data_IF_097109679981
#
_entry.id   IF_097109679981
#
_cell.length_a   1.000
_cell.length_b   1.000
_cell.length_c   1.000
_cell.angle_alpha   90.00
_cell.angle_beta   90.00
_cell.angle_gamma   90.00
#
_symmetry.space_group_name_H-M   'P 1'
#
loop_
_entity.id
_entity.type
_entity.pdbx_description
1 polymer ?
#
# COMPACT_ATOMS: atom_id res chain seq x y z
N UNK A 1 7.82 -0.71 -14.90
CA UNK A 1 7.05 -2.22 -15.12
C UNK A 1 6.24 -1.59 -13.70
N UNK A 2 4.75 -2.27 -13.48
CA UNK A 2 4.66 -2.26 -12.15
C UNK A 2 5.39 -3.12 -10.94
N UNK A 3 5.31 -2.36 -9.67
CA UNK A 3 6.51 -3.21 -8.68
C UNK A 3 5.44 -4.51 -8.02
N UNK A 4 3.96 -4.58 -8.41
CA UNK A 4 3.36 -5.52 -7.09
C UNK A 4 2.18 -6.19 -8.22
N UNK A 5 1.06 -5.40 -8.99
CA UNK A 5 0.06 -5.92 -10.04
C UNK A 5 0.10 -5.56 -11.48
N UNK A 6 0.14 -6.18 -12.52
CA UNK A 6 0.11 -5.52 -13.18
C UNK A 6 -1.36 -6.39 -14.20
N UNK A 7 -1.78 -5.75 -15.55
CA UNK A 7 -2.82 -6.18 -16.13
C UNK A 7 -3.40 -7.58 -16.24
N UNK A 8 -2.05 -8.48 -15.86
CA UNK A 8 -2.02 -9.97 -16.32
C UNK A 8 -2.32 -10.46 -14.97
N UNK A 9 -2.27 -9.79 -14.10
CA UNK A 9 -2.23 -10.12 -12.12
C UNK A 9 -3.43 -10.87 -12.08
N UNK A 10 -4.11 -12.08 -12.15
CA UNK A 10 -5.54 -12.65 -12.03
C UNK A 10 -5.76 -12.36 -10.01
N UNK A 11 -6.89 -11.52 -9.88
CA UNK A 11 -7.14 -11.32 -8.94
C UNK A 11 -8.12 -11.65 -8.44
N UNK A 12 -8.70 -12.04 -7.25
CA UNK A 12 -9.55 -12.88 -6.09
C UNK A 12 -10.24 -11.58 -5.68
N UNK A 13 -11.27 -11.18 -5.03
CA UNK A 13 -11.67 -10.60 -4.01
C UNK A 13 -12.55 -11.32 -2.76
N UNK A 14 -12.07 -11.55 -1.51
CA UNK A 14 -12.16 -11.77 -0.55
C UNK A 14 -13.19 -11.02 -0.04
N UNK A 15 -14.60 -11.47 0.18
CA UNK A 15 -15.82 -10.83 0.65
C UNK A 15 -16.31 -9.90 -0.56
N UNK A 16 -16.34 -10.46 -1.41
CA UNK A 16 -16.90 -10.22 -2.41
C UNK A 16 -18.59 -9.52 -2.36
N UNK A 17 -19.25 -11.14 -2.25
CA UNK A 17 -21.02 -10.56 -2.05
C UNK A 17 -21.16 -9.15 -1.21
N UNK A 18 -20.37 -8.88 -0.40
CA UNK A 18 -20.62 -7.15 0.70
C UNK A 18 -20.81 -6.25 -0.39
N UNK A 19 -21.42 -5.49 0.21
CA UNK A 19 -22.16 -4.37 -0.60
C UNK A 19 -20.62 -3.31 -0.77
N UNK A 20 -19.79 -3.50 -0.10
CA UNK A 20 -18.62 -2.82 -0.51
C UNK A 20 -17.32 -3.44 -1.47
N UNK A 21 -17.60 -4.97 -0.95
CA UNK A 21 -16.62 -5.37 -2.03
C UNK A 21 -17.24 -5.71 -3.02
N UNK A 22 -18.32 -5.78 -3.78
CA UNK A 22 -18.73 -5.15 -4.74
C UNK A 22 -18.62 -3.99 -5.50
N UNK A 23 -18.85 -2.85 -4.57
CA UNK A 23 -18.68 -1.44 -5.34
C UNK A 23 -17.23 -1.27 -5.99
N UNK A 24 -16.36 -1.80 -5.00
CA UNK A 24 -14.63 -1.47 -5.24
C UNK A 24 -14.12 -2.75 -6.56
N UNK A 25 -15.14 -3.93 -6.25
CA UNK A 25 -14.61 -5.13 -7.63
C UNK A 25 -15.25 -4.66 -8.82
N UNK A 26 -16.47 -3.66 -8.92
CA UNK A 26 -17.20 -3.21 -10.23
C UNK A 26 -15.98 -2.34 -10.15
N UNK A 27 -15.49 -1.08 -9.53
CA UNK A 27 -14.48 -0.35 -9.79
C UNK A 27 -13.29 -0.82 -10.44
N UNK A 28 -12.40 -1.57 -10.09
CA UNK A 28 -11.60 -2.63 -10.55
C UNK A 28 -12.07 -3.07 -11.64
N UNK A 29 -12.97 -3.36 -12.09
CA UNK A 29 -13.12 -4.39 -13.40
C UNK A 29 -12.94 -3.06 -14.24
N UNK A 30 -14.08 -2.00 -14.53
CA UNK A 30 -14.25 -0.86 -15.26
C UNK A 30 -12.55 -0.83 -15.41
N UNK A 31 -11.99 -0.04 -14.48
CA UNK A 31 -10.48 0.24 -14.88
C UNK A 31 -10.00 -0.58 -15.63
N UNK A 32 -10.06 -2.11 -15.38
CA UNK A 32 -9.20 -2.72 -16.10
C UNK A 32 -8.02 -4.43 -15.25
N UNK A 33 -8.58 -4.08 -14.19
CA UNK A 33 -8.32 -5.23 -13.03
C UNK A 33 -8.52 -6.11 -13.54
N UNK A 34 -7.34 -7.57 -14.03
CA UNK A 34 -7.73 -8.39 -14.31
C UNK A 34 -8.95 -9.14 -13.28
N UNK A 35 -9.81 -9.01 -12.52
CA UNK A 35 -10.58 -9.88 -11.44
C UNK A 35 -11.19 -10.95 -12.01
N UNK A 36 -10.59 -12.11 -11.88
CA UNK A 36 -11.25 -13.36 -11.65
C UNK A 36 -11.80 -14.14 -11.31
N UNK A 37 -12.28 -13.81 -9.95
CA UNK A 37 -13.30 -14.19 -9.53
C UNK A 37 -13.46 -13.91 -7.89
N UNK A 38 -14.26 -14.34 -6.71
CA UNK A 38 -14.39 -13.97 -5.40
C UNK A 38 -14.70 -14.89 -4.52
N UNK A 39 -14.05 -14.76 -3.25
CA UNK A 39 -14.86 -15.81 -2.18
C UNK A 39 -15.25 -15.40 -1.51
N UNK A 40 -16.26 -15.83 -0.76
CA UNK A 40 -17.59 -15.89 0.36
C UNK A 40 -18.11 -17.03 0.80
N UNK A 41 -17.67 -17.44 2.19
CA UNK A 41 -18.26 -18.89 2.63
C UNK A 41 -19.54 -18.88 2.71
N UNK A 42 -20.26 -20.10 2.34
CA UNK A 42 -21.44 -20.29 1.94
C UNK A 42 -22.35 -19.68 0.71
N UNK A 43 -21.48 -18.98 -0.11
CA UNK A 43 -21.98 -18.29 -1.53
C UNK A 43 -21.24 -19.06 -3.08
N UNK A 44 -20.61 -19.95 -2.48
CA UNK A 44 -19.69 -21.17 -3.28
C UNK A 44 -20.83 -21.40 -4.36
N UNK A 45 -20.59 -21.40 -5.94
CA UNK A 45 -21.37 -21.69 -6.97
C UNK A 45 -22.28 -20.40 -7.50
N UNK A 46 -22.16 -19.62 -6.57
CA UNK A 46 -22.86 -17.92 -7.23
C UNK A 46 -22.14 -17.38 -8.37
N UNK A 47 -22.76 -16.06 -8.75
CA UNK A 47 -21.98 -15.11 -9.49
C UNK A 47 -22.12 -13.33 -8.66
N UNK A 48 -21.14 -12.98 -8.75
CA UNK A 48 -20.86 -11.52 -8.29
C UNK A 48 -20.70 -10.46 -9.68
N UNK A 49 -20.96 -10.15 -10.78
CA UNK A 49 -20.70 -9.55 -11.47
C UNK A 49 -19.48 -10.02 -12.58
N UNK A 50 -20.61 -11.03 -12.79
CA UNK A 50 -20.46 -11.98 -13.91
C UNK A 50 -18.86 -12.66 -13.52
N UNK A 51 -18.82 -12.97 -12.32
CA UNK A 51 -17.51 -13.64 -11.61
C UNK A 51 -17.97 -14.78 -10.88
N UNK A 52 -17.25 -15.57 -11.07
CA UNK A 52 -17.45 -17.05 -10.18
C UNK A 52 -17.54 -16.86 -8.41
N UNK A 53 -18.35 -16.93 -7.98
CA UNK A 53 -17.58 -17.28 -6.51
C UNK A 53 -17.33 -18.00 -5.65
N UNK A 54 -16.54 -18.41 -4.66
CA UNK A 54 -15.95 -19.40 -4.40
C UNK A 54 -16.37 -19.71 -2.70
N UNK A 55 -16.32 -21.01 -2.11
CA UNK A 55 -16.13 -20.89 -0.32
C UNK A 55 -15.42 -20.49 0.21
N UNK A 56 -13.86 -21.22 -0.99
CA UNK A 56 -12.67 -21.13 -0.14
C UNK A 56 -11.60 -19.97 -1.12
N UNK A 57 -10.26 -19.66 -0.48
CA UNK A 57 -9.19 -18.98 -1.50
C UNK A 57 -8.73 -20.34 -2.14
N UNK A 58 -8.77 -21.26 -1.76
CA UNK A 58 -8.08 -22.56 -2.42
C UNK A 58 -9.01 -22.74 -3.84
N UNK A 59 -9.83 -23.23 -3.34
CA UNK A 59 -11.30 -23.29 -4.26
C UNK A 59 -10.88 -22.17 -5.26
N UNK A 60 -11.19 -21.10 -5.35
CA UNK A 60 -10.43 -20.14 -6.08
C UNK A 60 -9.26 -20.10 -6.74
N UNK A 61 -8.20 -20.21 -6.23
CA UNK A 61 -6.92 -20.76 -6.50
C UNK A 61 -6.63 -21.57 -8.06
N UNK A 62 -7.21 -22.64 -7.58
CA UNK A 62 -7.56 -24.29 -8.45
C UNK A 62 -8.37 -23.91 -9.27
N UNK A 63 -9.19 -22.99 -9.07
CA UNK A 63 -10.28 -23.12 -10.64
C UNK A 63 -10.08 -21.56 -11.09
N UNK A 64 -9.42 -20.45 -10.80
CA UNK A 64 -8.95 -19.44 -11.78
C UNK A 64 -7.38 -18.93 -11.81
N UNK A 65 -6.54 -19.84 -11.43
CA UNK A 65 -5.27 -19.33 -10.99
C UNK A 65 -4.63 -17.83 -10.43
N UNK A 66 -5.64 -17.79 -9.69
CA UNK A 66 -5.72 -16.23 -8.81
C UNK A 66 -4.16 -16.07 -8.09
N UNK A 67 -2.75 -14.97 -8.51
CA UNK A 67 -2.04 -14.64 -7.71
C UNK A 67 -1.97 -13.65 -7.02
N UNK A 68 -3.24 -12.84 -6.59
CA UNK A 68 -3.19 -11.94 -5.52
C UNK A 68 -4.70 -12.06 -4.86
N UNK A 69 -5.02 -11.26 -3.75
CA UNK A 69 -5.88 -10.91 -3.23
C UNK A 69 -6.50 -9.91 -2.62
N UNK A 70 -7.72 -9.80 -3.03
CA UNK A 70 -8.38 -8.50 -2.24
C UNK A 70 -8.86 -8.32 -1.05
N UNK A 71 -8.58 -7.76 -0.19
CA UNK A 71 -9.52 -8.13 1.66
C UNK A 71 -10.22 -7.17 2.29
N UNK A 72 -11.65 -7.72 1.43
CA UNK A 72 -12.92 -6.53 2.55
C UNK A 72 -13.86 -7.68 3.44
N UNK A 73 -12.98 -8.34 3.89
CA UNK A 73 -13.73 -9.27 5.19
C UNK A 73 -13.75 -8.34 6.80
N UNK A 74 -14.53 -8.22 7.23
CA UNK A 74 -15.15 -7.29 8.58
C UNK A 74 -13.89 -7.92 9.63
N UNK A 75 -13.78 -6.54 10.48
CA UNK A 75 -12.18 -7.19 10.94
C UNK A 75 -12.16 -8.48 12.07
N UNK A 76 -13.07 -9.18 12.97
CA UNK A 76 -13.20 -10.33 13.03
C UNK A 76 -12.37 -11.38 12.44
N UNK A 77 -13.32 -11.22 11.24
CA UNK A 77 -12.29 -12.61 10.32
C UNK A 77 -11.33 -11.84 9.26
N UNK A 78 -11.04 -10.72 9.18
CA UNK A 78 -10.13 -10.69 8.27
C UNK A 78 -8.25 -10.86 8.66
N UNK A 79 -7.98 -11.81 9.60
CA UNK A 79 -6.61 -12.55 9.70
C UNK A 79 -7.23 -13.61 9.75
N UNK A 80 -8.00 -14.29 9.83
CA UNK A 80 -8.25 -15.24 8.85
C UNK A 80 -7.93 -15.65 7.71
N UNK A 81 -8.69 -14.80 6.81
CA UNK A 81 -8.88 -14.61 5.56
C UNK A 81 -7.48 -14.04 5.21
N UNK A 82 -6.33 -13.49 5.71
CA UNK A 82 -5.44 -13.40 5.13
C UNK A 82 -4.26 -14.26 5.35
N UNK A 83 -4.39 -15.14 6.33
CA UNK A 83 -4.04 -16.46 6.30
C UNK A 83 -4.06 -17.37 5.33
N UNK A 84 -5.48 -17.75 5.43
CA UNK A 84 -5.98 -18.71 4.07
C UNK A 84 -5.47 -18.21 2.86
N UNK A 85 -5.53 -16.75 2.73
CA UNK A 85 -4.95 -16.24 1.18
C UNK A 85 -3.02 -17.41 1.02
N UNK A 86 -2.37 -16.93 2.18
CA UNK A 86 -0.99 -17.34 2.40
C UNK A 86 -0.80 -18.98 2.04
N UNK A 87 -1.97 -19.39 2.80
CA UNK A 87 -1.97 -20.98 2.69
C UNK A 87 -2.71 -21.78 1.38
N UNK A 88 -3.39 -20.79 0.38
CA UNK A 88 -3.96 -21.71 -0.85
C UNK A 88 -2.84 -20.78 -1.71
N UNK A 89 -1.16 -20.47 -1.20
CA UNK A 89 -0.20 -19.97 -2.05
C UNK A 89 -0.48 -18.57 -2.84
N UNK A 90 -1.52 -17.58 -2.20
CA UNK A 90 -1.34 -16.47 -3.15
C UNK A 90 -0.04 -15.51 -2.90
N UNK A 91 0.41 -15.12 -3.78
CA UNK A 91 1.87 -14.02 -3.67
C UNK A 91 1.26 -12.49 -3.29
N UNK A 92 0.57 -11.79 -3.41
CA UNK A 92 0.27 -10.65 -2.69
C UNK A 92 -1.29 -10.71 -2.37
N UNK A 93 -1.46 -10.28 -0.99
CA UNK A 93 -2.71 -9.68 -0.49
C UNK A 93 -3.01 -8.40 -0.18
N UNK A 94 -3.94 -7.58 -0.68
CA UNK A 94 -4.12 -6.22 -0.22
C UNK A 94 -5.17 -6.59 0.70
N UNK A 95 -4.94 -5.99 2.41
CA UNK A 95 -6.21 -5.97 3.13
C UNK A 95 -6.63 -4.72 3.45
N UNK A 96 -7.57 -4.01 3.03
CA UNK A 96 -8.52 -2.45 2.97
C UNK A 96 -9.01 -2.71 4.10
N UNK A 97 -9.62 -3.38 5.36
CA UNK A 97 -9.94 -3.60 5.95
C UNK A 97 -9.09 -3.27 7.48
N UNK A 98 -9.99 -1.69 8.05
CA UNK A 98 -9.72 -1.15 9.28
C UNK A 98 -10.31 -1.92 10.56
N UNK A 99 -9.68 -1.71 11.72
CA UNK A 99 -9.89 -2.41 13.02
C UNK A 99 -9.50 -3.56 13.36
N UNK A 100 -8.77 -4.31 12.49
CA UNK A 100 -7.76 -5.45 13.08
C UNK A 100 -7.57 -5.43 14.22
N UNK A 101 -7.77 -6.37 15.37
CA UNK A 101 -6.94 -6.09 16.85
C UNK A 101 -5.26 -6.44 16.17
N UNK A 102 -4.50 -5.27 16.96
CA UNK A 102 -3.32 -5.60 16.67
C UNK A 102 -2.32 -7.16 17.33
N UNK A 103 -3.02 -7.81 18.27
CA UNK A 103 -2.49 -9.14 18.83
C UNK A 103 -2.85 -10.23 17.56
N UNK A 104 -3.69 -9.83 16.63
CA UNK A 104 -4.34 -10.75 15.24
C UNK A 104 -3.28 -10.35 14.19
N UNK A 105 -2.79 -9.27 14.28
CA UNK A 105 -1.65 -9.08 12.83
C UNK A 105 -0.66 -9.31 13.49
N UNK A 106 -0.47 -9.42 14.77
CA UNK A 106 0.91 -10.28 15.47
C UNK A 106 0.91 -11.42 15.27
N UNK A 107 -0.34 -12.54 15.20
CA UNK A 107 -0.77 -13.55 14.51
C UNK A 107 -0.67 -13.96 13.29
N UNK A 108 -0.86 -13.19 12.43
CA UNK A 108 -0.58 -13.40 10.68
C UNK A 108 0.87 -13.14 10.47
N UNK A 109 1.61 -12.13 10.84
CA UNK A 109 3.30 -11.58 10.58
C UNK A 109 3.68 -12.63 11.15
N UNK A 110 3.50 -13.96 12.63
CA UNK A 110 4.26 -15.22 12.84
C UNK A 110 3.68 -15.87 11.68
N UNK A 111 2.48 -16.02 11.24
CA UNK A 111 2.01 -17.11 10.31
C UNK A 111 2.46 -16.97 8.77
N UNK A 112 3.08 -15.68 8.72
CA UNK A 112 3.46 -15.48 7.34
C UNK A 112 4.79 -16.09 6.97
N UNK A 113 6.00 -15.74 8.34
CA UNK A 113 7.17 -16.41 8.63
C UNK A 113 7.87 -17.16 8.41
N UNK A 114 6.86 -18.58 8.24
CA UNK A 114 6.79 -19.80 7.77
C UNK A 114 6.67 -20.32 6.83
N UNK A 115 6.65 -19.33 5.81
CA UNK A 115 6.95 -19.60 4.39
C UNK A 115 8.27 -19.05 3.74
N UNK A 116 8.94 -20.01 2.98
CA UNK A 116 10.28 -19.71 2.61
C UNK A 116 10.33 -18.10 1.62
N UNK A 117 11.48 -17.56 1.10
CA UNK A 117 11.06 -16.20 0.77
C UNK A 117 10.55 -16.33 -0.59
N UNK A 118 10.65 -17.49 -1.23
CA UNK A 118 9.90 -17.43 -2.92
C UNK A 118 8.67 -18.07 -2.67
N UNK A 119 8.21 -18.54 -1.59
CA UNK A 119 6.76 -18.60 -1.13
C UNK A 119 6.16 -17.68 -0.43
N UNK A 120 6.47 -16.62 0.25
CA UNK A 120 6.04 -16.24 1.33
C UNK A 120 5.21 -14.92 0.92
N UNK A 121 3.66 -14.57 0.75
CA UNK A 121 2.84 -13.84 0.91
C UNK A 121 3.18 -12.22 1.04
N UNK A 122 2.85 -11.44 0.17
CA UNK A 122 3.36 -9.78 0.55
C UNK A 122 2.19 -9.83 1.17
N UNK A 123 2.22 -8.67 1.97
CA UNK A 123 1.32 -8.11 2.42
C UNK A 123 1.09 -7.09 2.69
N UNK A 124 -0.03 -5.90 2.15
CA UNK A 124 0.02 -5.01 2.01
C UNK A 124 -1.16 -4.30 3.09
N UNK A 125 -0.96 -3.67 3.94
CA UNK A 125 -1.78 -3.23 4.61
C UNK A 125 -2.12 -3.85 5.95
N UNK A 126 -2.80 -4.10 6.80
CA UNK A 126 -4.06 -3.54 7.08
C UNK A 126 -4.27 -2.64 6.79
N UNK A 127 -5.51 -1.49 7.08
CA UNK A 127 -6.04 -0.32 6.90
C UNK A 127 -5.29 0.52 5.78
N UNK A 128 -5.74 0.07 4.75
CA UNK A 128 -4.85 0.69 3.87
C UNK A 128 -5.52 1.05 2.60
N UNK A 129 -5.15 2.11 2.11
CA UNK A 129 -6.17 2.58 0.37
C UNK A 129 -6.28 1.35 -0.67
N UNK A 130 -4.59 0.73 -0.56
CA UNK A 130 -4.77 -0.26 -1.82
C UNK A 130 -3.21 -0.21 -2.24
N UNK A 131 -3.04 -0.68 -3.58
CA UNK A 131 -2.16 -0.12 -4.50
C UNK A 131 -2.82 0.48 -6.20
N UNK A 132 -2.20 0.98 -6.63
CA UNK A 132 -2.58 1.19 -8.02
C UNK A 132 -1.32 1.22 -8.75
N UNK A 133 -1.04 0.85 -10.16
CA UNK A 133 -0.40 1.26 -11.07
C UNK A 133 -0.82 1.66 -12.15
N UNK A 134 -0.90 3.07 -12.37
CA UNK A 134 -1.74 3.40 -13.77
C UNK A 134 -1.72 2.94 -14.95
N UNK A 135 -2.47 2.57 -15.87
CA UNK A 135 -2.69 2.13 -16.77
C UNK A 135 -2.07 0.84 -16.57
N UNK A 136 -2.09 0.26 -15.42
CA UNK A 136 -1.86 -1.34 -15.35
C UNK A 136 -2.84 -2.51 -14.67
N UNK A 137 -3.49 -1.78 -13.48
CA UNK A 137 -4.79 -2.09 -12.54
C UNK A 137 -4.62 -1.52 -10.93
N UNK A 138 -5.38 -1.68 -10.78
CA UNK A 138 -5.57 -1.28 -9.19
C UNK A 138 -6.25 -2.06 -8.13
N UNK A 139 -6.01 -2.62 -6.84
CA UNK A 139 -6.07 -2.91 -5.65
C UNK A 139 -6.61 -2.67 -4.61
N UNK A 140 -7.89 -2.26 -4.44
CA UNK A 140 -8.60 -1.25 -3.26
C UNK A 140 -9.33 -0.17 -3.35
N UNK A 141 -9.32 0.81 -2.93
CA UNK A 141 -10.46 1.84 -2.53
C UNK A 141 -9.52 3.33 -3.59
N UNK A 142 -8.38 2.83 -4.30
CA UNK A 142 -7.85 3.91 -4.58
C UNK A 142 -8.57 4.80 -5.44
N UNK A 143 -8.98 6.50 -5.92
CA UNK A 143 -9.87 6.88 -6.83
C UNK A 143 -8.99 7.42 -8.24
N UNK A 144 -8.99 6.10 -9.22
CA UNK A 144 -7.89 6.28 -10.63
C UNK A 144 -7.83 7.03 -11.04
N UNK A 145 -8.99 7.89 -11.28
CA UNK A 145 -8.97 9.27 -12.01
C UNK A 145 -7.84 10.35 -11.62
N UNK A 146 -7.36 10.64 -10.47
CA UNK A 146 -6.51 11.54 -10.20
C UNK A 146 -5.00 10.93 -10.33
N UNK A 147 -4.58 9.65 -10.91
CA UNK A 147 -3.71 8.88 -11.06
C UNK A 147 -2.85 9.30 -12.61
N UNK A 148 -2.24 9.44 -13.10
CA UNK A 148 -1.45 9.59 -14.37
C UNK A 148 -0.02 8.62 -14.28
N UNK A 149 -0.17 7.23 -15.41
CA UNK A 149 0.99 7.09 -15.79
C UNK A 149 2.42 7.80 -16.06
N UNK A 150 3.46 7.15 -15.25
CA UNK A 150 4.73 8.43 -15.41
C UNK A 150 5.62 7.02 -14.21
N UNK A 151 7.00 7.77 -13.69
CA UNK A 151 7.84 7.73 -13.60
C UNK A 151 8.28 7.97 -11.47
N UNK A 152 7.11 8.09 -10.87
CA UNK A 152 7.61 8.63 -9.73
C UNK A 152 6.47 7.83 -9.11
N UNK A 153 7.34 7.00 -7.74
CA UNK A 153 6.89 5.81 -7.24
C UNK A 153 5.86 6.56 -5.80
N UNK A 154 4.76 6.07 -5.02
CA UNK A 154 4.34 6.50 -4.18
C UNK A 154 4.42 5.46 -3.09
N UNK A 155 5.07 5.64 -2.07
CA UNK A 155 4.44 5.27 -0.63
C UNK A 155 4.16 5.54 0.53
N UNK A 156 2.92 5.17 1.03
CA UNK A 156 2.34 6.17 2.44
C UNK A 156 1.74 5.42 3.01
N UNK A 157 1.57 5.55 4.51
CA UNK A 157 1.04 5.00 5.70
C UNK A 157 -0.99 6.09 5.36
N UNK A 158 -0.92 7.20 4.94
CA UNK A 158 -2.44 7.64 4.69
C UNK A 158 -2.08 7.55 3.59
N UNK A 159 -3.66 6.52 2.85
CA UNK A 159 -4.54 7.10 1.48
C UNK A 159 -4.39 8.65 0.80
N UNK A 160 -4.99 9.01 1.89
CA UNK A 160 -5.95 10.71 0.99
C UNK A 160 -4.33 11.72 0.90
N UNK A 161 -3.48 11.50 1.91
CA UNK A 161 -2.36 12.31 1.82
C UNK A 161 -1.60 11.40 0.57
N UNK A 162 -1.42 9.89 -0.21
CA UNK A 162 -1.30 9.98 -1.41
C UNK A 162 -1.83 9.92 -2.26
N UNK A 163 -3.02 10.59 -2.29
CA UNK A 163 -4.32 10.79 -3.35
C UNK A 163 -3.53 12.66 -3.69
N UNK A 164 -3.80 13.06 -2.58
CA UNK A 164 -3.07 14.35 -2.82
C UNK A 164 -1.48 14.65 -3.52
N UNK A 165 -0.49 14.03 -3.03
CA UNK A 165 0.63 13.91 -3.59
C UNK A 165 0.67 13.81 -5.34
N UNK A 166 -0.40 12.33 -5.31
CA UNK A 166 -1.10 12.05 -6.94
C UNK A 166 -1.24 13.30 -7.99
N UNK A 167 -2.29 13.93 -6.95
CA UNK A 167 -2.97 14.97 -7.46
C UNK A 167 -2.04 15.98 -8.19
N UNK A 168 -1.74 16.27 -7.20
CA UNK A 168 -0.09 17.39 -7.25
C UNK A 168 0.65 17.08 -8.24
N UNK A 169 1.39 16.13 -8.44
CA UNK A 169 2.43 15.61 -9.07
C UNK A 169 1.43 15.81 -10.99
N UNK A 170 -0.01 14.91 -10.97
CA UNK A 170 -0.28 15.63 -11.93
C UNK A 170 -0.90 16.38 -12.47
N UNK A 171 -1.17 17.60 -12.17
CA UNK A 171 -1.62 18.91 -12.01
C UNK A 171 0.09 19.22 -12.81
N UNK A 172 1.10 19.28 -12.32
CA UNK A 172 2.63 19.52 -13.25
C UNK A 172 3.08 18.82 -13.93
N UNK A 173 2.03 17.53 -14.48
CA UNK A 173 2.61 16.27 -15.79
C UNK A 173 3.45 15.39 -15.19
N UNK A 174 3.74 15.04 -14.16
CA UNK A 174 4.62 14.34 -13.28
C UNK A 174 3.64 12.47 -13.19
N UNK A 175 3.73 11.82 -13.62
CA UNK A 175 2.90 10.50 -13.55
C UNK A 175 3.56 9.82 -12.75
N UNK A 176 2.84 8.74 -12.19
CA UNK A 176 3.35 7.76 -11.01
C UNK A 176 3.49 6.33 -11.87
N UNK A 177 4.80 5.32 -11.30
CA UNK A 177 4.80 4.38 -11.74
C UNK A 177 3.79 3.28 -11.04
N UNK A 178 3.69 3.33 -9.81
CA UNK A 178 2.96 2.88 -8.74
C UNK A 178 3.01 3.86 -7.39
N UNK A 179 1.29 3.34 -7.03
CA UNK A 179 1.26 4.20 -5.72
C UNK A 179 0.79 2.78 -5.04
N UNK A 180 1.42 2.39 -3.44
CA UNK A 180 1.23 1.66 -2.95
C UNK A 180 1.03 2.71 -0.86
N UNK A 181 -0.25 1.96 -0.57
CA UNK A 181 -0.98 2.36 0.55
C UNK A 181 -0.62 1.28 1.42
N UNK A 182 0.71 0.79 2.64
CA UNK A 182 0.66 0.16 3.65
C UNK A 182 -0.42 0.13 4.82
N UNK A 183 -1.01 1.23 4.93
CA UNK A 183 -1.73 1.44 6.02
C UNK A 183 -1.58 2.05 7.46
N UNK A 184 -2.63 2.38 8.21
CA UNK A 184 -2.21 3.51 9.38
C UNK A 184 -1.88 2.50 10.56
N UNK A 185 -2.10 1.18 10.11
CA UNK A 185 -1.86 0.52 11.84
C UNK A 185 -0.30 0.49 12.43
N UNK A 186 -0.21 0.33 13.20
CA UNK A 186 1.18 -0.07 13.88
C UNK A 186 1.59 -1.66 13.62
N UNK A 187 0.77 -2.26 12.99
CA UNK A 187 1.29 -3.57 12.43
C UNK A 187 1.10 -3.68 11.37
N UNK A 188 2.27 -3.55 10.26
CA UNK A 188 1.66 -3.46 8.73
C UNK A 188 2.32 -5.08 8.43
N UNK A 189 1.93 -5.13 7.08
CA UNK A 189 2.23 -6.26 6.16
C UNK A 189 3.57 -5.61 5.94
N UNK A 190 3.58 -5.22 5.14
CA UNK A 190 4.60 -3.94 4.31
C UNK A 190 5.33 -3.13 5.12
N UNK A 191 6.34 -2.82 5.52
CA UNK A 191 7.12 -1.46 6.07
C UNK A 191 7.28 -0.89 4.49
N UNK A 192 7.71 0.74 5.25
CA UNK A 192 8.32 1.47 4.07
C UNK A 192 9.59 0.78 3.10
N UNK A 193 10.17 0.33 3.99
CA UNK A 193 11.55 0.12 3.70
C UNK A 193 11.32 -1.57 2.54
N UNK A 194 10.48 -2.27 2.83
CA UNK A 194 9.88 -3.44 1.80
C UNK A 194 9.47 -2.56 0.40
N UNK A 195 8.85 -1.12 0.65
CA UNK A 195 7.98 -0.65 -0.84
C UNK A 195 9.32 -0.43 -1.57
N UNK A 196 10.46 0.95 -0.71
CA UNK A 196 11.48 1.11 -1.24
C UNK A 196 12.27 0.48 -1.88
N UNK A 197 12.62 -0.82 -1.51
CA UNK A 197 13.70 -1.69 -1.61
C UNK A 197 12.92 -2.02 -3.31
N UNK A 198 11.35 -2.32 -3.46
CA UNK A 198 10.83 -2.76 -5.02
C UNK A 198 10.86 -1.49 -5.77
N UNK A 199 11.06 -0.33 -5.23
CA UNK A 199 11.09 0.79 -6.36
C UNK A 199 12.51 1.09 -6.44
N UNK A 200 13.51 0.72 -5.66
CA UNK A 200 14.83 0.82 -6.25
C UNK A 200 15.25 -0.41 -7.32
N UNK A 201 14.84 -1.42 -6.81
CA UNK A 201 15.11 -2.10 -8.20
C UNK A 201 14.07 -2.11 -9.18
N UNK A 202 13.30 -0.96 -9.33
CA UNK A 202 12.16 -1.06 -10.56
C UNK A 202 12.68 -0.10 -11.59
N UNK A 203 13.33 -0.35 -12.69
CA UNK A 203 13.72 0.37 -13.73
C UNK A 203 13.11 1.34 -14.44
N UNK A 204 11.64 1.40 -14.11
CA UNK A 204 10.41 2.63 -14.42
C UNK A 204 10.11 3.67 -13.72
N UNK A 205 10.57 3.21 -12.02
CA UNK A 205 10.87 4.05 -10.87
C UNK A 205 12.22 5.32 -11.51
N UNK A 206 12.01 6.64 -11.32
CA UNK A 206 13.26 7.29 -11.11
C UNK A 206 13.09 8.28 -9.93
N UNK A 207 12.09 8.33 -8.91
CA UNK A 207 11.96 8.70 -7.93
C UNK A 207 10.79 8.45 -7.21
N UNK A 208 10.93 8.89 -5.59
CA UNK A 208 9.49 8.07 -5.11
C UNK A 208 9.51 9.35 -3.70
N UNK A 209 8.12 8.97 -3.52
CA UNK A 209 7.62 10.17 -2.82
C UNK A 209 6.63 9.04 -1.63
N UNK A 210 7.57 9.58 -0.44
CA UNK A 210 7.43 8.82 0.86
C UNK A 210 6.30 9.74 1.51
N UNK A 211 5.08 9.27 2.07
CA UNK A 211 4.48 9.91 3.19
C UNK A 211 4.32 9.09 4.75
N UNK A 212 4.85 9.71 5.17
CA UNK A 212 4.68 9.38 6.99
C UNK A 212 3.83 10.14 7.13
N UNK A 213 4.06 9.77 9.08
CA UNK A 213 3.31 10.47 9.78
C UNK A 213 3.59 9.71 11.26
N UNK A 214 3.69 10.78 12.22
CA UNK A 214 4.08 10.58 13.74
C UNK A 214 3.41 9.29 14.53
N UNK A 215 4.86 8.45 15.34
CA UNK A 215 4.33 7.33 15.52
C UNK A 215 5.03 6.10 15.10
N UNK A 216 5.71 5.44 15.66
CA UNK A 216 6.17 4.12 15.56
C UNK A 216 8.18 4.38 14.88
N UNK A 217 8.47 3.76 14.85
CA UNK A 217 9.95 3.84 14.34
C UNK A 217 10.11 3.57 12.74
N UNK A 218 8.99 3.38 11.82
CA UNK A 218 9.36 2.90 10.55
C UNK A 218 9.90 3.78 9.12
N UNK A 219 9.69 5.29 9.39
CA UNK A 219 10.80 6.09 8.96
C UNK A 219 11.73 6.26 9.35
N UNK A 220 12.27 6.06 10.42
CA UNK A 220 13.34 6.40 10.75
C UNK A 220 14.41 5.00 10.29
N UNK A 221 13.77 3.87 10.47
CA UNK A 221 14.06 2.66 9.67
C UNK A 221 14.06 2.82 8.30
N UNK A 222 13.42 3.61 7.24
CA UNK A 222 13.62 3.84 5.90
C UNK A 222 14.43 4.68 5.79
N UNK A 223 14.46 5.97 6.74
CA UNK A 223 15.77 6.72 6.41
C UNK A 223 17.05 6.21 6.35
N UNK A 224 17.64 5.32 7.60
CA UNK A 224 18.61 4.58 7.23
C UNK A 224 18.77 3.70 6.29
N UNK A 225 17.81 2.87 5.85
CA UNK A 225 17.95 2.30 4.62
C UNK A 225 18.19 2.75 3.34
N UNK A 226 17.63 4.19 2.92
CA UNK A 226 17.61 5.02 1.83
C UNK A 226 19.36 5.67 1.85
N UNK A 227 19.09 6.04 2.98
CA UNK A 227 21.01 6.41 2.87
C UNK A 227 21.85 4.95 2.27
N UNK A 228 21.57 4.53 3.15
CA UNK A 228 22.60 3.15 2.81
C UNK A 228 22.10 2.21 1.23
N UNK A 229 21.59 2.03 0.60
CA UNK A 229 20.70 1.14 -0.36
C UNK A 229 20.63 1.99 -1.46
N UNK A 230 19.46 3.16 -1.19
CA UNK A 230 18.88 3.90 -2.52
C UNK A 230 19.70 4.64 -3.37
N UNK A 231 19.69 4.93 -4.47
CA UNK A 231 20.17 5.69 -5.69
C UNK A 231 19.21 6.97 -6.65
N UNK A 232 17.88 6.23 -6.03
CA UNK A 232 16.72 6.85 -6.72
C UNK A 232 16.65 8.20 -5.79
N UNK A 233 16.42 9.36 -5.98
CA UNK A 233 15.94 10.57 -5.00
C UNK A 233 14.86 10.14 -3.77
N UNK A 234 14.60 9.99 -2.91
CA UNK A 234 12.85 10.10 -2.39
C UNK A 234 13.07 11.79 -1.74
N UNK A 235 11.21 12.48 -2.15
CA UNK A 235 11.16 12.89 -1.29
C UNK A 235 10.13 12.72 -0.28
N UNK A 236 10.01 13.47 0.94
CA UNK A 236 9.10 12.84 1.69
C UNK A 236 8.16 13.68 2.53
N UNK A 237 7.01 13.75 3.16
CA UNK A 237 6.34 14.27 3.79
C UNK A 237 6.15 13.67 4.83
N UNK A 238 5.97 13.98 6.52
CA UNK A 238 5.55 14.13 7.62
C UNK A 238 4.33 14.80 8.61
N UNK A 239 3.09 13.94 8.19
CA UNK A 239 2.41 14.21 8.84
C UNK A 239 2.13 14.51 10.20
N UNK A 240 1.84 15.58 11.12
CA UNK A 240 1.16 15.83 12.33
C UNK A 240 2.47 16.50 13.12
N UNK A 241 2.97 17.38 12.53
CA UNK A 241 4.20 18.16 12.97
C UNK A 241 3.29 19.28 14.24
N UNK A 242 2.29 20.00 14.21
CA UNK A 242 1.38 19.95 15.49
C UNK A 242 0.47 19.36 16.62
N UNK A 243 1.27 17.53 16.23
CA UNK A 243 0.15 16.74 17.03
C UNK A 243 1.16 16.77 18.67
N UNK A 244 -0.36 16.89 19.53
CA UNK A 244 -0.02 16.63 21.42
C UNK A 244 0.93 15.48 21.18
N UNK A 245 2.07 15.14 22.13
CA UNK A 245 2.30 13.95 22.53
C UNK A 245 1.01 12.85 23.41
N UNK A 246 1.14 11.18 22.98
CA UNK A 246 -0.20 10.76 24.36
C UNK A 246 -0.96 11.28 23.43
N UNK A 247 -1.46 11.11 22.53
CA UNK A 247 -2.92 11.48 22.29
C UNK A 247 -2.74 10.64 20.52
N UNK A 248 -4.14 10.02 20.15
CA UNK A 248 -3.85 8.96 19.14
C UNK A 248 -4.52 10.30 18.12
N UNK A 249 -4.02 9.87 16.66
CA UNK A 249 -4.40 11.16 15.80
C UNK A 249 -5.10 10.39 13.99
N UNK A 250 -6.14 10.17 14.83
CA UNK A 250 -7.03 9.71 13.27
C UNK A 250 -6.20 8.05 13.50
N UNK A 251 -5.11 8.05 12.69
CA UNK A 251 -4.41 6.26 12.74
C UNK A 251 -4.46 5.71 13.91
N UNK A 252 -4.91 4.51 14.09
CA UNK A 252 -3.92 3.45 15.32
C UNK A 252 -2.81 3.91 15.63
N UNK A 253 -1.88 3.95 14.93
CA UNK A 253 -0.20 3.69 14.99
C UNK A 253 0.08 5.67 15.18
N UNK A 254 -0.72 6.52 14.68
CA UNK A 254 -0.32 8.17 14.74
C UNK A 254 -0.74 8.14 16.38
N UNK A 255 0.83 8.00 17.36
CA UNK A 255 0.25 8.16 18.18
C UNK A 255 2.02 8.62 19.08
N UNK A 256 2.29 9.44 19.18
CA UNK A 256 3.72 9.64 19.74
C UNK A 256 4.20 8.99 21.09
N UNK A 257 4.66 8.09 21.59
CA UNK A 257 4.46 7.01 22.66
C UNK A 257 6.66 7.46 23.04
N UNK A 258 7.38 7.24 22.19
CA UNK A 258 8.67 7.61 22.38
C UNK A 258 9.54 8.31 21.83
N UNK A 259 10.92 8.21 21.86
CA UNK A 259 11.76 9.08 20.98
C UNK A 259 11.78 8.94 19.78
N UNK A 260 11.85 9.64 18.98
CA UNK A 260 11.95 9.60 17.41
C UNK A 260 10.68 9.48 16.89
N UNK A 261 9.43 9.62 17.46
CA UNK A 261 8.45 9.51 17.02
C UNK A 261 7.17 10.58 16.16
N UNK A 262 7.86 11.89 17.08
CA UNK A 262 7.19 13.42 16.91
C UNK A 262 7.50 13.34 15.03
N UNK A 263 6.81 14.00 14.66
CA UNK A 263 6.64 14.64 13.00
C UNK A 263 8.22 15.55 13.29
N UNK A 264 8.55 16.36 13.90
CA UNK A 264 9.76 17.56 13.86
C UNK A 264 11.28 16.12 13.57
N UNK A 265 11.46 15.33 14.86
CA UNK A 265 11.94 14.39 15.14
C UNK A 265 12.33 13.25 14.11
N UNK A 266 11.54 13.02 12.96
CA UNK A 266 11.33 12.05 11.81
C UNK A 266 11.80 13.04 10.61
N UNK A 267 11.43 14.17 10.43
CA UNK A 267 11.91 15.57 9.24
C UNK A 267 13.12 15.55 9.50
N UNK A 268 14.26 15.90 10.88
CA UNK A 268 15.19 15.75 11.39
C UNK A 268 15.97 14.83 10.67
N UNK A 269 15.85 13.43 11.24
CA UNK A 269 16.01 12.11 10.65
C UNK A 269 15.99 11.72 9.27
N UNK A 270 14.83 11.98 8.40
CA UNK A 270 14.86 12.17 6.85
C UNK A 270 16.10 12.61 6.69
N UNK A 271 16.15 14.03 6.75
CA UNK A 271 16.83 15.30 6.19
C UNK A 271 17.98 14.65 6.48
N UNK A 272 18.63 14.20 7.09
CA UNK A 272 20.08 13.61 7.92
C UNK A 272 20.56 12.57 6.73
N UNK A 273 19.55 11.69 6.26
CA UNK A 273 19.95 10.34 5.49
C UNK A 273 19.82 11.07 4.11
N UNK A 274 19.60 12.61 3.89
CA UNK A 274 19.54 13.09 2.54
C UNK A 274 18.09 12.36 1.60
N UNK A 275 16.93 12.92 2.12
CA UNK A 275 15.76 12.52 2.32
C UNK A 275 15.48 13.92 1.85
N UNK A 276 14.93 14.41 0.84
CA UNK A 276 14.30 16.15 0.29
C UNK A 276 12.64 16.04 1.38
N UNK A 277 12.69 16.71 2.39
CA UNK A 277 11.11 17.02 2.79
C UNK A 277 10.36 18.09 2.59
N UNK A 278 9.34 17.47 2.00
CA UNK A 278 8.46 18.81 1.25
C UNK A 278 7.59 19.54 3.16
N UNK A 279 7.84 20.91 3.20
CA UNK A 279 7.54 21.68 4.66
C UNK A 279 5.58 21.70 4.74
N UNK A 280 4.97 20.90 3.56
CA UNK A 280 3.51 20.86 4.50
C UNK A 280 3.15 20.30 3.20
N UNK A 281 1.82 19.69 2.98
CA UNK A 281 0.87 18.83 2.55
C UNK A 281 0.93 19.66 1.03
N UNK A 282 0.45 20.81 0.92
CA UNK A 282 0.41 21.51 -0.37
C UNK A 282 1.39 21.46 -1.58
N UNK A 283 2.61 21.32 -1.01
CA UNK A 283 4.05 21.26 -1.52
C UNK A 283 4.62 20.72 -1.98
N UNK A 284 4.16 19.04 -1.74
CA UNK A 284 4.60 17.76 -2.05
C UNK A 284 4.70 17.71 -3.45
N UNK A 285 4.28 17.92 -4.45
CA UNK A 285 4.19 18.00 -5.90
C UNK A 285 5.31 18.96 -6.18
N UNK A 286 5.28 20.26 -5.83
CA UNK A 286 6.68 21.04 -6.19
C UNK A 286 7.59 20.68 -5.37
N UNK A 287 7.95 19.79 -4.64
CA UNK A 287 8.99 19.31 -3.77
C UNK A 287 9.53 18.58 -4.96
N UNK A 288 8.72 17.25 -5.47
CA UNK A 288 8.81 16.22 -6.32
C UNK A 288 9.45 17.23 -7.75
N UNK A 289 8.84 17.93 -8.11
CA UNK A 289 9.47 18.36 -9.49
C UNK A 289 10.79 19.17 -9.55
N UNK A 290 10.77 19.81 -8.37
CA UNK A 290 12.32 20.29 -8.02
C UNK A 290 13.30 19.42 -8.10
N UNK A 291 12.93 18.29 -7.40
CA UNK A 291 14.21 17.36 -7.22
C UNK A 291 14.46 16.46 -8.39
N UNK A 292 13.16 16.16 -9.42
CA UNK A 292 13.11 15.65 -10.97
C UNK A 292 13.83 16.92 -11.77
N UNK A 293 14.09 17.86 -11.95
CA UNK A 293 14.39 18.88 -12.27
C UNK A 293 16.28 19.34 -11.92
N UNK A 294 16.47 18.85 -10.77
CA UNK A 294 18.11 18.71 -10.29
C UNK A 294 18.74 17.74 -11.20
N UNK A 295 17.71 16.16 -11.37
CA UNK A 295 18.40 15.25 -11.57
C UNK A 295 18.44 15.17 -12.98
N UNK A 296 18.03 16.13 -13.53
CA UNK A 296 18.01 16.62 -15.33
C UNK A 296 18.96 16.84 -15.69
N UNK A 297 19.22 17.80 -14.91
CA UNK A 297 20.56 18.98 -14.84
C UNK A 297 21.98 18.11 -14.19
N UNK A 298 21.98 16.84 -13.45
CA UNK A 298 23.39 16.93 -13.09
C UNK A 298 23.65 15.60 -14.06
#
# INVERSE_FOLDING_TARGET
MAIIITKQTPVIVQGISGRIGQFHAADMIRYGTNVVGGVTPGKGGSQVLDRPVFNTVREAVEATGAEASLVFVPPPFAADAIMEAADAGIRTAVCVTDGIPSQDMMKVKRFLRRYPEDRKMRLVGPNCAGVISPGQGFLGIMPPHIYMAGRVGIVGRSGTLGYEAASQMKALGIGVSTSVGIGGDPINGSSFKDILALFEADPDTDAVMMIGEIGGPQEAEAAAWVRDHMTKPVVAYIAGLSAPKGRKMGHAGAIISAFGESAQEKVEILSAAGITVAPNPSSMGETMARVLSLRAAA
#
